data_IF_052991721164
#
_entry.id   IF_052991721164
#
_cell.length_a   1.000
_cell.length_b   1.000
_cell.length_c   1.000
_cell.angle_alpha   90.00
_cell.angle_beta   90.00
_cell.angle_gamma   90.00
#
_symmetry.space_group_name_H-M   'P 1'
#
loop_
_entity.id
_entity.type
_entity.pdbx_description
1 polymer ?
#
# COMPACT_ATOMS: atom_id res chain seq x y z
N UNK A 1 -19.46 -23.25 -30.01
CA UNK A 1 -17.93 -23.16 -30.16
C UNK A 1 -17.24 -22.36 -29.29
N UNK A 2 -16.59 -23.60 -28.07
CA UNK A 2 -15.87 -22.72 -26.95
C UNK A 2 -14.73 -22.66 -27.31
N UNK A 3 -13.79 -21.54 -27.51
CA UNK A 3 -12.09 -21.64 -26.96
C UNK A 3 -11.78 -20.57 -25.62
N UNK A 4 -10.95 -21.92 -24.44
CA UNK A 4 -10.95 -20.77 -23.35
C UNK A 4 -9.45 -20.09 -23.46
N UNK A 5 -9.74 -18.92 -22.40
CA UNK A 5 -8.05 -18.75 -21.99
C UNK A 5 -7.78 -19.19 -20.56
N UNK A 6 -6.60 -18.92 -19.70
CA UNK A 6 -5.81 -19.55 -19.12
C UNK A 6 -5.62 -18.60 -17.64
N UNK A 7 -5.32 -18.88 -16.05
CA UNK A 7 -5.46 -18.29 -15.57
C UNK A 7 -4.12 -17.69 -14.68
N UNK A 8 -4.43 -16.50 -13.62
CA UNK A 8 -3.58 -16.17 -12.65
C UNK A 8 -3.33 -16.41 -10.96
N UNK A 9 -2.81 -16.89 -10.73
CA UNK A 9 -2.83 -17.36 -8.98
C UNK A 9 -2.33 -16.38 -7.95
N UNK A 10 -2.76 -16.03 -6.74
CA UNK A 10 -2.35 -15.37 -5.56
C UNK A 10 -1.34 -16.06 -4.68
N UNK A 11 -0.23 -15.64 -4.56
CA UNK A 11 0.85 -15.82 -4.17
C UNK A 11 1.89 -15.46 -2.64
N UNK A 12 1.66 -15.88 -1.96
CA UNK A 12 2.79 -15.49 -0.83
C UNK A 12 3.75 -16.10 -0.89
N UNK A 13 5.16 -15.59 -0.90
CA UNK A 13 6.67 -16.11 -1.58
C UNK A 13 7.04 -17.55 -0.43
N UNK A 14 6.29 -18.70 -0.51
CA UNK A 14 6.98 -20.04 -0.63
C UNK A 14 7.65 -20.11 -1.55
N UNK A 15 9.08 -20.41 -1.12
CA UNK A 15 9.91 -20.96 -1.96
C UNK A 15 10.15 -22.74 -1.93
N UNK A 16 10.03 -23.06 -3.22
CA UNK A 16 10.02 -24.67 -3.51
C UNK A 16 11.09 -24.66 -5.00
N UNK A 17 12.20 -25.31 -4.57
CA UNK A 17 13.40 -25.90 -5.46
C UNK A 17 13.13 -26.92 -5.72
N UNK A 18 13.44 -27.41 -6.94
CA UNK A 18 14.95 -27.22 -8.20
C UNK A 18 14.15 -28.26 -9.39
N UNK A 19 14.77 -28.10 -10.40
CA UNK A 19 15.09 -28.80 -11.89
C UNK A 19 16.73 -28.85 -12.18
N UNK A 20 17.44 -29.56 -12.27
CA UNK A 20 18.88 -29.65 -12.03
C UNK A 20 18.91 -30.49 -13.82
N UNK A 21 19.36 -30.23 -14.75
CA UNK A 21 19.53 -31.10 -15.88
C UNK A 21 20.91 -31.90 -15.66
N UNK A 22 20.21 -33.29 -15.92
CA UNK A 22 21.70 -34.68 -15.94
C UNK A 22 22.26 -34.57 -17.34
N UNK A 23 23.67 -35.08 -16.71
CA UNK A 23 24.41 -35.21 -17.70
C UNK A 23 25.54 -36.77 -17.00
N UNK A 24 25.33 -37.40 -18.12
CA UNK A 24 25.80 -39.22 -18.21
C UNK A 24 27.24 -39.02 -17.44
N UNK A 25 27.60 -39.89 -17.10
CA UNK A 25 28.77 -40.47 -16.60
C UNK A 25 29.68 -41.47 -17.64
N UNK A 26 30.88 -41.30 -17.81
CA UNK A 26 31.10 -42.65 -18.49
C UNK A 26 33.22 -43.27 -17.73
N UNK A 27 33.29 -44.46 -17.41
CA UNK A 27 34.00 -45.20 -17.62
C UNK A 27 35.25 -45.33 -16.94
N UNK A 28 35.74 -46.57 -16.58
CA UNK A 28 36.61 -47.34 -15.81
C UNK A 28 37.78 -46.79 -15.42
N UNK A 29 38.53 -47.69 -14.56
CA UNK A 29 38.52 -49.40 -14.37
C UNK A 29 40.02 -49.69 -13.41
N UNK A 30 40.51 -50.72 -12.83
CA UNK A 30 40.83 -51.72 -12.12
C UNK A 30 41.89 -51.84 -11.27
N UNK A 31 42.16 -52.80 -10.25
CA UNK A 31 43.36 -53.39 -9.36
C UNK A 31 42.57 -53.30 -7.72
N UNK A 32 42.76 -54.59 -7.55
CA UNK A 32 43.08 -55.95 -7.30
C UNK A 32 43.82 -56.06 -6.15
N UNK A 33 43.69 -57.41 -5.25
CA UNK A 33 44.62 -58.13 -4.21
C UNK A 33 43.78 -57.56 -2.60
N UNK A 34 43.90 -58.33 -1.88
CA UNK A 34 43.80 -59.95 -1.93
C UNK A 34 43.22 -60.45 -0.16
N UNK A 35 43.77 -61.46 -0.41
CA UNK A 35 42.68 -62.63 1.10
C UNK A 35 43.73 -63.14 1.96
N UNK A 36 43.72 -63.44 3.03
CA UNK A 36 42.82 -64.49 3.60
C UNK A 36 42.72 -64.03 5.00
N UNK A 37 41.25 -64.33 5.66
CA UNK A 37 40.75 -65.98 6.51
C UNK A 37 41.65 -66.61 7.37
N UNK A 38 40.63 -66.71 8.94
CA UNK A 38 41.61 -67.06 9.72
C UNK A 38 40.39 -67.65 10.65
N UNK A 39 39.96 -68.53 11.34
CA UNK A 39 39.16 -70.09 11.46
C UNK A 39 38.50 -69.34 12.85
N UNK A 40 36.87 -69.87 12.77
CA UNK A 40 35.61 -70.85 13.55
C UNK A 40 36.17 -71.24 14.82
N UNK A 41 35.26 -70.98 15.94
CA UNK A 41 34.21 -71.72 15.58
C UNK A 41 32.99 -71.15 16.25
N UNK A 42 31.50 -71.85 16.45
CA UNK A 42 30.29 -71.13 16.55
C UNK A 42 30.03 -71.91 18.33
N UNK A 43 29.12 -70.88 19.01
CA UNK A 43 28.11 -71.29 20.00
C UNK A 43 27.43 -70.19 20.50
N UNK A 44 26.24 -70.55 20.80
CA UNK A 44 24.84 -69.88 21.15
C UNK A 44 24.80 -69.38 22.40
N UNK A 45 24.62 -68.27 23.33
CA UNK A 45 24.21 -68.12 24.32
C UNK A 45 23.05 -66.66 23.91
N UNK A 46 21.54 -67.00 24.21
CA UNK A 46 20.70 -66.10 24.21
C UNK A 46 20.37 -65.77 25.48
N UNK A 47 20.79 -64.76 25.39
CA UNK A 47 20.27 -63.76 26.74
C UNK A 47 19.83 -61.87 26.66
N UNK A 48 18.54 -61.96 26.73
CA UNK A 48 18.14 -60.67 27.38
C UNK A 48 17.60 -59.45 27.08
N UNK A 49 16.97 -58.75 26.87
CA UNK A 49 16.76 -56.96 26.58
C UNK A 49 17.14 -56.43 27.89
N UNK A 50 18.12 -55.49 27.26
CA UNK A 50 18.11 -54.19 28.62
C UNK A 50 17.96 -53.01 27.66
N UNK A 51 16.69 -52.13 27.95
CA UNK A 51 16.39 -51.13 27.39
C UNK A 51 17.24 -49.70 27.60
N UNK A 52 17.82 -49.46 26.34
CA UNK A 52 18.62 -48.13 26.78
C UNK A 52 17.94 -46.96 25.57
N UNK A 53 17.24 -46.50 25.52
CA UNK A 53 16.67 -45.09 25.43
C UNK A 53 17.51 -44.21 24.26
N UNK A 54 18.29 -44.62 23.52
CA UNK A 54 18.93 -43.61 23.07
C UNK A 54 17.95 -42.67 21.88
N UNK A 55 18.07 -41.90 22.56
CA UNK A 55 17.25 -40.23 22.11
C UNK A 55 18.28 -40.35 20.89
N UNK A 56 17.51 -40.56 19.60
CA UNK A 56 17.89 -40.43 18.12
C UNK A 56 17.88 -38.51 18.12
N UNK A 57 19.01 -37.89 18.37
CA UNK A 57 19.25 -36.67 17.88
C UNK A 57 18.69 -36.97 16.67
N UNK A 58 17.81 -36.49 15.92
CA UNK A 58 17.22 -35.74 14.85
C UNK A 58 19.02 -34.48 14.46
N UNK A 59 19.54 -35.49 13.47
CA UNK A 59 20.65 -34.72 13.09
C UNK A 59 19.61 -33.31 11.84
N UNK A 60 19.12 -31.96 12.45
CA UNK A 60 18.59 -30.85 11.83
C UNK A 60 19.62 -30.40 11.08
N UNK A 61 18.98 -30.45 9.86
CA UNK A 61 20.04 -29.98 8.51
C UNK A 61 20.36 -28.41 9.00
N UNK A 62 21.38 -28.10 8.71
CA UNK A 62 22.22 -26.67 9.07
C UNK A 62 20.84 -25.29 8.47
N UNK A 63 20.42 -25.06 9.90
CA UNK A 63 19.39 -24.65 10.12
C UNK A 63 19.90 -22.79 8.49
N UNK A 64 18.88 -22.82 7.78
CA UNK A 64 19.04 -22.03 6.73
C UNK A 64 18.13 -20.44 6.62
N UNK A 65 18.95 -19.65 5.96
CA UNK A 65 17.61 -18.08 6.32
C UNK A 65 15.91 -18.85 5.90
N UNK A 66 15.72 -19.20 5.28
CA UNK A 66 14.96 -19.52 4.80
C UNK A 66 14.06 -20.49 5.54
N UNK A 67 14.10 -21.48 6.06
CA UNK A 67 14.01 -22.11 6.91
C UNK A 67 13.41 -21.64 8.42
N UNK A 68 13.99 -20.84 8.67
CA UNK A 68 14.28 -19.83 9.96
C UNK A 68 12.70 -19.37 9.51
N UNK A 69 13.11 -18.36 8.09
CA UNK A 69 11.24 -17.70 7.81
C UNK A 69 10.31 -18.24 8.01
N UNK A 70 10.56 -19.49 7.32
CA UNK A 70 8.88 -20.45 7.15
C UNK A 70 8.64 -20.97 8.69
N UNK A 71 10.00 -21.55 9.65
CA UNK A 71 9.50 -21.68 10.63
C UNK A 71 8.86 -20.50 11.75
N UNK A 72 9.14 -19.35 11.43
CA UNK A 72 8.81 -18.54 12.42
C UNK A 72 7.32 -18.13 11.75
N UNK A 73 6.71 -18.21 10.52
CA UNK A 73 5.50 -17.44 10.20
C UNK A 73 4.50 -18.81 10.76
N UNK A 74 5.03 -20.23 10.67
CA UNK A 74 4.57 -21.11 11.09
C UNK A 74 3.99 -20.94 13.01
N UNK A 75 5.01 -20.21 13.39
CA UNK A 75 5.27 -20.24 14.87
C UNK A 75 3.84 -18.66 14.96
N UNK A 76 4.20 -18.03 14.13
CA UNK A 76 3.49 -16.95 13.99
C UNK A 76 1.78 -17.54 13.68
N UNK A 77 1.06 -18.10 13.10
CA UNK A 77 0.01 -18.47 13.03
C UNK A 77 -0.26 -19.27 13.83
N UNK A 78 0.36 -20.01 15.00
CA UNK A 78 0.17 -20.54 16.27
C UNK A 78 -0.49 -19.53 17.40
N UNK A 79 -0.05 -18.81 17.12
CA UNK A 79 -0.18 -17.26 18.19
C UNK A 79 1.48 -16.96 19.01
N UNK A 80 2.73 -18.00 18.85
CA UNK A 80 4.26 -18.02 19.43
C UNK A 80 5.09 -17.11 18.51
N UNK A 81 4.23 -15.63 19.11
CA UNK A 81 5.03 -14.03 18.46
C UNK A 81 6.43 -14.28 19.01
N UNK A 82 6.95 -14.65 20.05
CA UNK A 82 7.98 -14.16 20.71
C UNK A 82 8.59 -15.04 20.15
N UNK A 83 8.91 -16.24 19.77
CA UNK A 83 9.40 -17.15 19.16
C UNK A 83 9.42 -17.20 17.60
N UNK A 84 8.26 -16.74 16.74
CA UNK A 84 8.62 -16.04 15.71
C UNK A 84 9.25 -15.41 15.70
N UNK A 85 9.41 -14.26 16.18
CA UNK A 85 10.09 -12.72 16.15
C UNK A 85 11.77 -13.55 16.16
N UNK A 86 12.10 -14.50 17.04
CA UNK A 86 13.62 -15.14 17.33
C UNK A 86 13.94 -15.99 16.14
N UNK A 87 13.21 -16.65 15.41
CA UNK A 87 13.13 -17.17 14.27
C UNK A 87 13.54 -16.13 13.08
N UNK A 88 12.75 -14.78 13.01
CA UNK A 88 13.09 -13.82 11.59
C UNK A 88 14.34 -13.43 11.61
N UNK A 89 14.42 -13.20 13.38
CA UNK A 89 16.30 -12.39 13.82
C UNK A 89 17.16 -13.55 13.40
N UNK A 90 16.74 -14.72 13.63
CA UNK A 90 18.10 -15.89 13.09
C UNK A 90 18.12 -15.60 11.58
N UNK A 91 17.05 -15.48 10.83
CA UNK A 91 17.17 -15.58 9.62
C UNK A 91 17.76 -14.16 8.60
N UNK A 92 17.46 -13.17 9.66
CA UNK A 92 18.54 -11.85 8.89
C UNK A 92 20.14 -11.95 9.91
N UNK A 93 20.34 -13.28 10.25
CA UNK A 93 21.78 -13.25 10.93
C UNK A 93 22.45 -14.48 9.71
N UNK A 94 21.77 -15.50 8.90
CA UNK A 94 22.14 -16.74 8.42
C UNK A 94 22.33 -16.16 6.89
N UNK A 95 23.17 -14.99 6.51
CA UNK A 95 23.35 -14.67 5.59
C UNK A 95 22.30 -14.70 4.10
N UNK A 96 21.42 -13.69 4.56
CA UNK A 96 19.84 -14.06 4.12
C UNK A 96 19.86 -13.65 2.04
N UNK A 97 19.56 -14.75 1.37
CA UNK A 97 19.40 -13.67 0.03
C UNK A 97 18.56 -12.70 0.07
N UNK A 98 18.32 -11.16 -0.87
CA UNK A 98 17.61 -9.97 -0.71
C UNK A 98 16.06 -10.75 -0.46
N UNK A 99 15.29 -11.29 -1.13
CA UNK A 99 14.05 -11.97 -1.14
C UNK A 99 13.84 -12.49 0.31
N UNK A 100 14.77 -13.51 1.21
CA UNK A 100 14.70 -13.41 2.50
C UNK A 100 14.51 -12.56 3.55
N UNK A 101 15.63 -12.05 3.14
CA UNK A 101 15.48 -10.62 4.16
C UNK A 101 14.82 -9.20 4.13
N UNK A 102 13.95 -9.49 3.17
CA UNK A 102 12.69 -8.57 2.77
C UNK A 102 11.49 -9.35 3.55
N UNK A 103 11.28 -11.15 3.26
CA UNK A 103 10.62 -11.06 4.02
C UNK A 103 10.55 -11.77 5.47
N UNK A 104 11.58 -11.69 5.93
CA UNK A 104 12.13 -12.10 7.40
C UNK A 104 11.70 -10.33 7.92
N UNK A 105 12.20 -9.47 7.07
CA UNK A 105 12.34 -7.76 8.15
C UNK A 105 10.16 -7.58 8.28
N UNK A 106 9.72 -7.95 6.56
CA UNK A 106 8.15 -7.94 6.60
C UNK A 106 7.72 -8.70 7.82
N UNK A 107 7.84 -9.81 7.89
CA UNK A 107 7.26 -11.01 9.10
C UNK A 107 7.16 -9.79 10.57
N UNK A 108 8.65 -10.01 10.80
CA UNK A 108 9.36 -9.37 11.72
C UNK A 108 8.15 -8.06 12.14
N UNK A 109 7.94 -7.19 11.26
CA UNK A 109 7.19 -6.27 11.44
C UNK A 109 5.78 -6.41 11.89
N UNK A 110 5.12 -7.19 11.53
CA UNK A 110 3.87 -8.15 11.47
C UNK A 110 4.19 -8.68 13.28
N UNK A 111 4.89 -8.80 13.10
CA UNK A 111 4.68 -9.48 14.84
C UNK A 111 5.01 -8.34 15.36
N UNK A 112 5.62 -7.15 15.49
CA UNK A 112 5.94 -5.96 16.22
C UNK A 112 4.39 -5.32 16.15
N UNK A 113 3.87 -5.29 15.15
CA UNK A 113 2.76 -4.85 14.87
C UNK A 113 1.25 -5.56 15.62
N UNK A 114 1.30 -7.08 15.39
CA UNK A 114 1.05 -7.64 16.62
C UNK A 114 0.47 -7.24 18.08
N UNK A 115 2.10 -7.16 18.38
CA UNK A 115 2.47 -6.42 20.24
C UNK A 115 1.76 -4.87 20.31
N UNK A 116 1.66 -4.22 19.74
CA UNK A 116 1.73 -2.78 19.40
C UNK A 116 2.62 -1.90 19.60
N UNK A 117 4.02 -2.81 18.99
CA UNK A 117 5.49 -2.14 19.48
C UNK A 117 5.11 -1.18 17.73
N UNK A 118 4.67 -0.27 17.36
CA UNK A 118 4.65 0.61 16.45
C UNK A 118 5.95 1.06 15.88
N UNK A 119 7.02 1.71 17.13
CA UNK A 119 8.34 1.83 16.78
C UNK A 119 9.30 0.59 15.56
N UNK A 120 8.93 -0.36 16.06
CA UNK A 120 9.95 -1.62 15.77
C UNK A 120 9.25 -1.98 14.82
N UNK A 121 8.16 -2.35 14.57
CA UNK A 121 7.12 -2.47 12.97
C UNK A 121 7.83 -1.37 12.10
N UNK A 122 7.58 -0.01 12.54
CA UNK A 122 7.83 1.21 11.48
C UNK A 122 9.24 0.94 11.04
N UNK A 123 10.41 0.34 11.97
CA UNK A 123 12.17 0.66 11.64
C UNK A 123 12.20 -0.64 10.57
N UNK A 124 11.46 -2.01 11.31
CA UNK A 124 11.56 -2.95 10.05
C UNK A 124 11.28 -3.06 8.95
N UNK A 125 10.13 -2.10 8.73
CA UNK A 125 9.22 -1.63 7.16
C UNK A 125 10.03 -0.93 6.49
N UNK A 126 10.58 0.19 7.21
CA UNK A 126 11.63 1.16 6.90
C UNK A 126 13.04 0.39 6.30
N UNK A 127 12.94 -0.56 6.71
CA UNK A 127 14.51 -1.33 6.02
C UNK A 127 13.59 -1.99 5.18
N UNK A 128 13.52 -2.92 5.10
CA UNK A 128 12.49 -3.91 4.30
C UNK A 128 11.95 -3.18 3.29
N UNK A 129 11.41 -1.40 2.71
CA UNK A 129 11.43 -0.89 1.75
C UNK A 129 12.38 0.37 1.27
N UNK A 130 13.24 0.14 2.01
CA UNK A 130 14.62 0.85 1.67
C UNK A 130 15.33 0.04 1.27
N UNK A 131 15.86 -1.24 1.73
CA UNK A 131 17.08 -2.19 1.04
C UNK A 131 16.48 -2.97 0.17
N UNK A 132 15.45 -3.78 0.11
CA UNK A 132 14.91 -4.30 -0.37
C UNK A 132 13.59 -4.28 -1.13
N UNK A 133 13.85 -2.74 -1.97
CA UNK A 133 12.05 -2.49 -2.67
C UNK A 133 11.17 -3.04 -2.33
N UNK A 134 10.71 -3.18 -1.22
CA UNK A 134 9.33 -3.81 -0.59
C UNK A 134 8.75 -3.06 -1.25
N UNK A 135 7.10 -3.58 -2.00
CA UNK A 135 6.04 -2.17 -2.12
C UNK A 135 5.63 -2.24 -1.25
N UNK A 136 4.83 -0.83 -1.01
CA UNK A 136 4.44 0.45 -0.06
C UNK A 136 2.81 -0.41 0.14
N UNK A 137 2.17 -0.71 -1.63
CA UNK A 137 1.26 -1.34 -1.50
C UNK A 137 0.58 -2.79 -0.29
N UNK A 138 1.87 -3.48 -0.68
CA UNK A 138 1.82 -4.46 0.38
C UNK A 138 1.34 -4.19 2.15
N UNK A 139 2.19 -3.08 2.56
CA UNK A 139 1.77 -2.91 3.96
C UNK A 139 0.83 -2.18 3.94
N UNK A 140 -0.30 -1.70 2.90
CA UNK A 140 -1.59 -1.02 2.80
C UNK A 140 -2.54 -2.32 2.97
N UNK A 141 -2.43 -2.99 2.31
CA UNK A 141 -3.28 -4.28 2.22
C UNK A 141 -3.31 -5.24 3.23
N UNK A 142 -2.09 -5.72 4.07
CA UNK A 142 -2.01 -6.23 4.88
C UNK A 142 -3.05 -6.38 6.26
N UNK A 143 -3.82 -7.56 6.22
CA UNK A 143 -4.52 -7.51 7.26
C UNK A 143 -3.72 -7.57 8.62
N UNK A 144 -3.05 -8.15 8.89
CA UNK A 144 -1.93 -8.36 9.80
C UNK A 144 -1.48 -6.54 10.42
N UNK A 145 -1.08 -5.93 10.05
CA UNK A 145 -0.39 -4.66 9.77
C UNK A 145 -1.96 -3.69 10.29
N UNK A 146 -3.08 -3.95 10.09
CA UNK A 146 -4.20 -2.99 10.24
C UNK A 146 -3.80 -2.31 11.39
N UNK A 147 -3.71 -2.80 12.92
CA UNK A 147 -3.51 -2.28 14.11
C UNK A 147 -2.04 -1.17 14.34
N UNK A 148 -1.26 -1.86 13.05
CA UNK A 148 -0.10 -0.44 12.85
C UNK A 148 -0.51 0.58 12.11
N UNK A 149 -1.47 0.45 11.02
CA UNK A 149 -1.88 1.36 10.27
C UNK A 149 -2.65 2.34 11.34
N UNK A 150 -2.96 1.89 12.15
CA UNK A 150 -3.87 2.87 13.31
C UNK A 150 -2.70 3.89 14.04
N UNK A 151 -1.71 3.50 14.17
CA UNK A 151 -0.77 4.16 14.94
C UNK A 151 0.16 5.56 14.02
N UNK A 152 0.44 6.50 14.97
CA UNK A 152 0.99 7.78 14.36
C UNK A 152 2.48 7.56 14.06
N UNK A 153 2.77 5.81 14.00
CA UNK A 153 4.39 5.81 13.37
C UNK A 153 4.25 5.05 12.15
N UNK A 154 3.11 4.39 11.41
CA UNK A 154 2.93 4.38 10.41
C UNK A 154 2.48 5.66 9.46
N UNK A 155 2.01 6.95 10.03
CA UNK A 155 2.10 8.22 9.40
C UNK A 155 3.06 8.49 9.30
N UNK A 156 3.77 8.95 10.05
CA UNK A 156 5.22 8.93 9.50
C UNK A 156 6.17 7.67 8.72
N UNK A 157 5.94 6.95 8.58
CA UNK A 157 6.30 5.80 7.52
C UNK A 157 5.75 6.17 6.36
N UNK A 158 4.19 6.66 6.27
CA UNK A 158 3.35 7.17 5.09
C UNK A 158 4.25 8.31 4.30
N UNK A 159 4.19 9.58 5.21
CA UNK A 159 4.66 10.51 5.31
C UNK A 159 6.13 10.00 4.17
N UNK A 160 7.26 9.98 5.22
CA UNK A 160 8.35 9.21 4.86
C UNK A 160 8.24 8.48 3.40
N UNK A 161 7.54 7.55 3.38
CA UNK A 161 7.44 6.93 1.70
C UNK A 161 6.91 8.02 0.43
N UNK A 162 5.94 8.85 0.87
CA UNK A 162 5.16 10.00 0.08
C UNK A 162 6.48 11.12 -0.57
N UNK A 163 7.24 11.09 0.51
CA UNK A 163 8.34 12.51 0.58
C UNK A 163 9.62 11.87 -0.62
N UNK A 164 9.54 10.29 -0.61
CA UNK A 164 10.56 9.60 -1.51
C UNK A 164 11.56 10.27 -1.55
N UNK A 165 12.50 10.02 -0.61
CA UNK A 165 14.11 10.42 -0.38
C UNK A 165 14.14 9.11 -0.68
N UNK A 166 16.13 9.19 -0.54
CA UNK A 166 16.56 8.36 -0.92
C UNK A 166 16.48 7.24 0.08
N UNK A 167 16.08 7.36 1.12
CA UNK A 167 15.99 6.58 2.91
C UNK A 167 14.87 5.38 2.83
N UNK A 168 14.20 5.36 1.61
CA UNK A 168 12.63 4.87 1.84
C UNK A 168 12.23 4.09 0.64
N UNK A 169 13.17 4.23 -0.16
CA UNK A 169 12.81 3.52 -1.86
C UNK A 169 11.21 4.37 -2.14
N UNK A 170 11.85 3.79 -3.59
CA UNK A 170 10.96 4.68 -4.46
C UNK A 170 9.18 3.84 -5.00
N UNK A 171 9.12 3.33 -4.46
CA UNK A 171 7.60 2.32 -5.01
C UNK A 171 6.47 3.11 -4.74
N UNK A 172 6.16 3.28 -3.46
CA UNK A 172 5.09 4.73 -3.49
C UNK A 172 5.03 5.89 -4.24
N UNK A 173 6.20 6.59 -4.00
CA UNK A 173 5.97 8.17 -4.16
C UNK A 173 6.06 7.66 -6.12
N UNK A 174 7.05 6.82 -6.53
CA UNK A 174 6.53 5.79 -8.05
C UNK A 174 5.49 6.08 -8.32
N UNK A 175 4.40 5.42 -7.91
CA UNK A 175 3.06 5.02 -8.56
C UNK A 175 2.35 6.11 -8.30
N UNK A 176 2.04 7.26 -7.30
CA UNK A 176 1.77 8.37 -7.13
C UNK A 176 1.82 9.38 -8.03
N UNK A 177 3.17 9.04 -8.67
CA UNK A 177 4.05 10.32 -9.25
C UNK A 177 3.14 9.66 -11.11
N UNK A 178 3.28 8.23 -11.35
CA UNK A 178 2.63 7.74 -12.48
C UNK A 178 1.23 8.61 -12.23
N UNK A 179 0.48 8.26 -11.26
CA UNK A 179 -0.97 8.20 -11.30
C UNK A 179 -0.63 9.90 -11.73
N UNK A 180 -0.25 10.77 -11.14
CA UNK A 180 0.12 12.33 -11.50
C UNK A 180 0.45 12.95 -12.35
N UNK A 181 0.97 12.07 -13.15
CA UNK A 181 1.87 12.03 -14.52
C UNK A 181 0.42 12.24 -15.65
N UNK A 182 -0.21 10.71 -15.57
CA UNK A 182 -1.52 10.50 -16.50
C UNK A 182 -2.34 11.55 -16.35
N UNK A 183 -2.59 12.30 -15.19
CA UNK A 183 -3.77 13.71 -14.38
C UNK A 183 -3.10 14.94 -15.02
N UNK A 184 -1.47 15.37 -15.34
CA UNK A 184 -0.96 16.13 -15.56
C UNK A 184 -0.11 16.25 -16.48
N UNK A 185 0.01 15.37 -18.13
CA UNK A 185 0.41 15.17 -18.98
C UNK A 185 1.83 16.37 -19.63
N UNK A 186 3.28 15.42 -19.70
CA UNK A 186 4.16 16.31 -19.65
C UNK A 186 4.81 17.32 -18.85
N UNK A 187 4.27 17.28 -17.34
CA UNK A 187 5.16 17.93 -16.56
C UNK A 187 6.60 17.81 -16.37
N UNK A 188 7.07 16.42 -16.68
CA UNK A 188 8.53 16.34 -16.74
C UNK A 188 9.25 17.00 -17.64
N UNK A 189 8.74 17.09 -18.94
CA UNK A 189 9.04 17.54 -20.01
C UNK A 189 8.93 18.77 -19.68
N UNK A 190 8.10 20.17 -19.27
CA UNK A 190 7.90 21.40 -18.96
C UNK A 190 8.79 21.78 -18.29
N UNK A 191 9.00 20.73 -17.14
CA UNK A 191 10.14 20.98 -16.02
C UNK A 191 11.25 21.25 -16.24
N UNK A 192 11.70 20.08 -17.50
CA UNK A 192 13.31 20.56 -17.93
C UNK A 192 13.20 21.60 -19.14
N UNK A 193 12.60 21.73 -19.66
CA UNK A 193 12.95 23.33 -20.39
C UNK A 193 12.99 24.26 -19.40
N UNK A 194 11.87 24.35 -18.51
CA UNK A 194 12.10 25.66 -17.36
C UNK A 194 13.70 25.35 -16.69
N UNK A 195 14.40 24.73 -16.45
CA UNK A 195 15.41 24.45 -16.15
C UNK A 195 16.43 24.49 -16.90
N UNK A 196 16.43 24.16 -18.48
CA UNK A 196 17.43 24.02 -19.37
C UNK A 196 17.14 25.87 -19.89
N UNK A 197 16.02 26.27 -20.20
CA UNK A 197 16.35 27.77 -20.53
C UNK A 197 16.75 28.63 -19.57
N UNK A 198 16.50 28.11 -17.72
CA UNK A 198 17.24 28.99 -16.83
C UNK A 198 18.27 29.30 -17.07
N UNK A 199 19.27 27.76 -17.34
CA UNK A 199 20.42 27.52 -17.23
C UNK A 199 21.00 28.36 -18.75
N UNK A 200 20.73 28.35 -19.68
CA UNK A 200 21.15 29.02 -21.20
C UNK A 200 20.88 30.41 -21.04
N UNK A 201 19.89 31.32 -20.27
CA UNK A 201 19.48 32.60 -20.23
C UNK A 201 20.60 33.13 -19.02
N UNK A 202 20.73 32.37 -17.93
CA UNK A 202 22.08 32.20 -17.11
C UNK A 202 23.50 32.66 -17.49
N UNK A 203 24.00 31.62 -18.45
CA UNK A 203 25.12 31.39 -19.56
C UNK A 203 24.70 32.70 -20.61
N UNK A 204 24.05 32.98 -20.77
CA UNK A 204 24.15 34.21 -21.71
C UNK A 204 24.66 35.53 -20.61
N UNK A 205 24.17 35.77 -20.19
CA UNK A 205 23.46 37.23 -18.82
C UNK A 205 25.12 36.81 -18.05
N UNK A 206 25.94 35.97 -18.03
CA UNK A 206 27.59 35.79 -17.86
C UNK A 206 28.35 36.53 -18.49
N UNK A 207 27.93 36.21 -19.92
CA UNK A 207 29.28 36.70 -20.87
C UNK A 207 27.99 38.41 -21.29
N UNK A 208 26.76 38.48 -21.24
CA UNK A 208 26.37 39.99 -21.52
C UNK A 208 26.81 40.94 -19.97
N UNK A 209 26.90 40.56 -19.20
CA UNK A 209 26.76 41.21 -17.71
C UNK A 209 28.38 42.25 -18.23
N UNK A 210 29.49 41.56 -18.02
CA UNK A 210 30.47 42.28 -18.64
C UNK A 210 30.70 42.64 -20.31
N UNK A 211 30.08 42.76 -21.20
CA UNK A 211 29.71 43.43 -22.19
C UNK A 211 29.21 44.66 -21.50
N UNK A 212 27.65 44.97 -20.68
CA UNK A 212 27.54 45.87 -20.42
C UNK A 212 28.15 46.73 -19.39
N UNK A 213 28.75 46.19 -18.49
CA UNK A 213 29.64 47.22 -17.79
C UNK A 213 30.88 47.63 -18.76
N UNK A 214 31.45 47.06 -20.27
CA UNK A 214 32.34 47.81 -20.97
C UNK A 214 31.39 48.62 -21.69
N UNK A 215 30.01 49.04 -22.16
CA UNK A 215 29.18 49.17 -22.50
C UNK A 215 29.10 51.00 -21.96
N UNK A 216 28.22 50.61 -20.77
CA UNK A 216 28.43 51.81 -19.94
C UNK A 216 30.12 52.93 -19.68
N UNK A 217 31.27 51.97 -19.84
CA UNK A 217 32.13 52.85 -19.70
C UNK A 217 32.78 53.93 -20.62
N UNK A 218 32.22 53.37 -22.14
CA UNK A 218 32.65 54.20 -23.24
C UNK A 218 33.91 53.31 -23.72
N UNK A 219 34.10 54.00 -24.92
CA UNK A 219 35.40 53.87 -25.77
C UNK A 219 35.26 53.73 -27.00
N UNK A 220 36.05 53.60 -27.79
CA UNK A 220 36.32 53.68 -29.58
C UNK A 220 35.83 52.09 -29.91
N UNK A 221 35.73 51.07 -28.99
CA UNK A 221 35.42 49.80 -29.63
C UNK A 221 34.50 49.25 -28.54
N UNK A 222 33.16 50.18 -28.14
CA UNK A 222 32.74 50.09 -26.74
C UNK A 222 31.30 49.30 -27.50
N UNK A 223 30.50 47.83 -26.96
CA UNK A 223 29.42 47.65 -27.74
C UNK A 223 28.21 48.57 -27.27
N UNK A 224 27.14 48.51 -28.36
CA UNK A 224 25.81 49.20 -28.21
C UNK A 224 25.38 49.25 -26.86
N UNK A 225 24.89 50.00 -26.26
CA UNK A 225 24.69 50.62 -24.69
C UNK A 225 22.91 50.01 -24.64
N UNK A 226 22.19 50.29 -26.16
CA UNK A 226 20.41 49.76 -25.94
C UNK A 226 20.18 48.11 -26.29
N UNK A 227 21.19 47.60 -27.16
CA UNK A 227 21.20 46.59 -27.62
C UNK A 227 21.69 45.57 -26.56
N UNK A 228 22.95 45.82 -25.87
CA UNK A 228 23.37 45.29 -24.21
C UNK A 228 22.69 45.17 -23.21
N UNK A 229 22.07 46.07 -23.20
CA UNK A 229 20.88 46.36 -21.85
C UNK A 229 19.65 45.70 -21.99
N UNK A 230 19.03 45.47 -23.20
CA UNK A 230 17.59 44.94 -23.59
C UNK A 230 18.13 43.37 -24.08
N UNK A 231 19.25 42.80 -24.09
CA UNK A 231 19.81 41.56 -23.97
C UNK A 231 20.03 41.28 -22.35
N UNK A 232 20.12 41.92 -21.62
CA UNK A 232 20.50 41.65 -20.16
C UNK A 232 19.28 41.45 -19.66
N UNK A 233 18.43 42.67 -20.14
CA UNK A 233 16.80 42.50 -19.53
C UNK A 233 15.89 41.40 -19.99
N UNK A 234 16.38 40.98 -21.21
CA UNK A 234 15.35 39.84 -22.17
C UNK A 234 15.88 38.51 -20.97
N UNK A 235 17.36 38.44 -20.61
CA UNK A 235 17.54 36.92 -20.23
C UNK A 235 17.35 37.51 -18.71
N UNK A 236 17.33 38.57 -17.77
CA UNK A 236 17.26 38.57 -16.44
C UNK A 236 15.15 38.31 -16.40
N UNK A 237 14.63 39.00 -17.18
CA UNK A 237 13.35 38.63 -17.49
C UNK A 237 12.87 36.79 -17.35
N UNK A 238 13.54 36.38 -18.26
CA UNK A 238 13.61 35.08 -18.81
C UNK A 238 13.86 34.15 -17.45
N UNK A 239 14.97 34.24 -16.83
CA UNK A 239 15.35 33.46 -15.53
C UNK A 239 14.30 33.76 -14.61
N UNK A 240 13.72 35.20 -14.05
CA UNK A 240 12.84 35.55 -13.47
C UNK A 240 11.43 34.35 -13.80
N UNK A 241 10.97 34.73 -14.77
CA UNK A 241 9.81 33.96 -15.23
C UNK A 241 9.62 32.40 -14.96
N UNK A 242 11.29 31.95 -15.81
CA UNK A 242 11.08 30.48 -15.75
C UNK A 242 10.95 29.68 -14.33
N UNK A 243 12.11 30.64 -13.33
CA UNK A 243 12.20 30.40 -11.83
C UNK A 243 11.07 30.39 -11.21
N UNK A 244 9.90 31.43 -11.34
CA UNK A 244 8.56 31.38 -11.06
C UNK A 244 7.74 30.11 -11.29
N UNK A 245 7.91 29.86 -12.71
CA UNK A 245 6.90 28.86 -13.53
C UNK A 245 7.21 27.35 -12.89
N UNK A 246 8.54 27.64 -12.56
CA UNK A 246 9.36 26.49 -12.00
C UNK A 246 8.70 25.58 -10.11
N UNK A 247 8.67 26.94 -9.40
CA UNK A 247 8.44 26.84 -8.18
C UNK A 247 6.35 26.93 -8.23
N UNK A 248 5.99 27.16 -9.22
CA UNK A 248 4.35 27.05 -9.21
C UNK A 248 4.33 25.96 -9.66
N UNK A 249 4.88 25.13 -10.76
CA UNK A 249 4.55 24.11 -11.05
C UNK A 249 4.87 22.66 -9.91
N UNK A 250 6.58 22.87 -8.80
CA UNK A 250 6.82 22.30 -7.77
C UNK A 250 5.26 22.48 -6.68
N UNK A 251 4.75 23.73 -6.35
CA UNK A 251 3.65 23.78 -5.55
C UNK A 251 2.75 22.75 -6.28
N UNK A 252 2.15 22.51 -7.82
CA UNK A 252 1.04 22.30 -7.70
C UNK A 252 1.02 20.82 -7.61
N UNK A 253 2.36 20.64 -8.16
CA UNK A 253 2.55 18.86 -8.27
C UNK A 253 2.48 18.57 -6.87
N UNK A 254 2.96 18.80 -5.79
CA UNK A 254 2.75 18.84 -4.57
C UNK A 254 0.80 18.73 -3.80
N UNK A 255 0.42 19.64 -3.92
CA UNK A 255 -0.78 19.95 -4.05
C UNK A 255 -1.78 18.58 -4.73
N UNK A 256 -1.18 18.38 -6.01
CA UNK A 256 -1.92 17.37 -6.64
C UNK A 256 -1.94 15.78 -5.75
N UNK A 257 -0.07 15.62 -5.62
CA UNK A 257 0.45 14.27 -4.86
C UNK A 257 -0.36 14.33 -3.26
N UNK A 258 -0.63 15.26 -2.51
CA UNK A 258 -1.05 15.30 -1.48
C UNK A 258 -2.63 14.89 -1.67
N UNK A 259 -3.30 15.46 -3.04
CA UNK A 259 -4.93 15.08 -2.72
C UNK A 259 -4.83 13.23 -3.39
N UNK A 260 -4.10 13.03 -4.25
CA UNK A 260 -3.57 11.60 -4.85
C UNK A 260 -3.42 10.85 -3.86
N UNK A 261 -2.62 11.02 -2.60
CA UNK A 261 -2.17 9.95 -1.60
C UNK A 261 -3.31 10.30 -0.76
N UNK A 262 -4.77 11.11 -0.53
CA UNK A 262 -5.61 11.01 0.71
C UNK A 262 -6.45 10.25 -0.04
N UNK A 263 -6.74 10.43 -1.17
CA UNK A 263 -7.50 9.95 -2.30
C UNK A 263 -7.65 8.05 -2.21
N UNK A 264 -5.91 8.09 -2.04
CA UNK A 264 -6.14 6.54 -1.80
C UNK A 264 -5.96 5.88 -0.42
N UNK A 265 -5.01 6.67 0.01
CA UNK A 265 -5.74 6.31 1.86
C UNK A 265 -7.15 6.64 2.39
N UNK A 266 -7.86 6.94 1.73
CA UNK A 266 -9.39 6.87 1.74
C UNK A 266 -9.88 5.07 1.04
N UNK A 267 -9.39 5.19 -0.35
CA UNK A 267 -10.19 3.82 -0.61
C UNK A 267 -9.59 3.10 0.05
N UNK A 268 -8.44 2.76 0.81
CA UNK A 268 -8.32 2.04 1.70
C UNK A 268 -8.73 1.79 3.28
N UNK A 269 -9.46 2.48 3.60
CA UNK A 269 -10.04 2.54 4.59
C UNK A 269 -10.89 1.51 4.65
N UNK A 270 -11.29 0.43 6.07
CA UNK A 270 -11.97 -0.35 6.70
C UNK A 270 -12.83 -0.21 6.64
N UNK A 271 -14.14 -0.89 6.33
CA UNK A 271 -16.17 -1.03 6.66
C UNK A 271 -16.32 -1.96 6.89
N UNK A 272 -17.09 -2.28 7.84
CA UNK A 272 -17.91 -3.60 8.41
C UNK A 272 -19.42 -3.12 7.82
N UNK A 273 -19.44 -3.96 6.70
CA UNK A 273 -20.97 -4.10 6.32
C UNK A 273 -21.46 -4.38 7.29
N UNK A 274 -22.73 -4.39 7.06
CA UNK A 274 -24.21 -5.32 7.92
C UNK A 274 -24.26 -7.02 7.59
N UNK A 275 -23.48 -7.35 7.07
CA UNK A 275 -23.32 -8.81 7.08
C UNK A 275 -22.32 -9.14 7.74
N UNK A 276 -21.78 -8.39 8.93
CA UNK A 276 -20.41 -8.29 9.29
C UNK A 276 -19.01 -8.54 8.49
N UNK A 277 -19.31 -8.52 7.24
CA UNK A 277 -18.07 -8.40 6.36
C UNK A 277 -17.33 -7.29 6.14
N UNK A 278 -16.22 -7.60 6.81
CA UNK A 278 -14.75 -6.13 6.55
C UNK A 278 -14.59 -6.21 4.84
N UNK A 279 -14.82 -4.76 4.57
CA UNK A 279 -14.44 -4.30 3.30
C UNK A 279 -13.88 -3.39 3.20
N UNK A 280 -12.44 -3.09 1.77
CA UNK A 280 -12.37 -1.39 1.87
C UNK A 280 -13.13 -0.78 1.46
N UNK A 281 -13.05 0.59 1.08
CA UNK A 281 -13.77 1.49 0.33
C UNK A 281 -13.31 1.16 -1.00
N UNK A 282 -12.62 0.90 -1.50
CA UNK A 282 -12.58 0.73 -3.16
C UNK A 282 -12.87 -0.66 -3.49
N UNK A 283 -13.56 -1.40 -2.81
CA UNK A 283 -14.21 -2.80 -3.08
C UNK A 283 -15.63 -2.14 -3.15
N UNK A 284 -15.75 -1.04 -2.76
CA UNK A 284 -17.42 -0.45 -3.14
C UNK A 284 -17.55 0.35 -4.20
N UNK A 285 -16.61 0.22 -4.84
CA UNK A 285 -16.43 1.31 -6.11
C UNK A 285 -17.54 0.70 -7.02
N UNK A 286 -18.07 1.82 -8.02
CA UNK A 286 -19.19 0.94 -9.02
C UNK A 286 -20.54 0.60 -8.16
N UNK A 287 -20.46 0.49 -7.21
CA UNK A 287 -21.41 -0.17 -6.41
C UNK A 287 -22.37 0.81 -5.41
N UNK A 288 -22.16 1.41 -4.90
CA UNK A 288 -22.18 2.78 -3.80
C UNK A 288 -21.60 3.92 -3.59
N UNK A 289 -22.51 4.78 -3.06
CA UNK A 289 -21.93 6.31 -2.86
C UNK A 289 -21.78 6.60 -1.38
N UNK A 290 -20.97 6.20 -1.05
CA UNK A 290 -20.34 6.38 0.69
C UNK A 290 -20.79 8.07 0.81
N UNK A 291 -22.05 8.06 2.02
CA UNK A 291 -21.91 9.12 2.73
C UNK A 291 -21.62 9.39 4.10
N UNK A 292 -20.53 9.97 4.37
CA UNK A 292 -19.39 9.88 5.67
C UNK A 292 -19.98 10.94 6.49
N UNK A 293 -20.70 10.57 7.96
CA UNK A 293 -20.97 11.98 8.46
C UNK A 293 -19.96 11.27 9.77
N UNK A 294 -19.58 12.70 9.96
CA UNK A 294 -18.42 12.97 10.90
C UNK A 294 -18.62 13.57 12.19
N UNK A 295 -18.78 13.61 13.44
CA UNK A 295 -19.18 14.20 14.47
C UNK A 295 -19.37 13.75 15.42
N UNK A 296 -19.85 14.86 16.50
CA UNK A 296 -20.33 14.46 17.74
C UNK A 296 -21.62 13.16 17.61
N UNK A 297 -21.93 12.34 18.59
CA UNK A 297 -22.49 11.18 18.57
C UNK A 297 -24.01 11.94 18.27
N UNK A 298 -24.33 12.61 19.01
CA UNK A 298 -26.17 13.42 18.88
C UNK A 298 -26.24 13.59 17.51
N UNK A 299 -25.05 14.34 17.20
CA UNK A 299 -25.48 15.27 15.91
C UNK A 299 -25.34 14.30 14.75
N UNK A 300 -24.58 13.08 14.99
CA UNK A 300 -24.59 11.76 13.48
C UNK A 300 -26.19 11.48 13.76
N UNK A 301 -26.57 11.02 15.34
CA UNK A 301 -28.09 10.23 15.39
C UNK A 301 -28.85 11.39 15.37
N UNK A 302 -28.93 12.27 14.98
CA UNK A 302 -29.81 13.38 14.52
C UNK A 302 -29.60 13.20 12.71
N UNK A 303 -28.90 13.45 12.33
CA UNK A 303 -28.57 13.25 11.16
C UNK A 303 -28.75 11.86 10.26
N UNK A 304 -28.65 10.72 10.78
CA UNK A 304 -29.20 9.36 10.69
C UNK A 304 -30.54 9.05 10.47
N UNK A 305 -31.30 9.98 11.74
CA UNK A 305 -32.48 9.47 12.22
C UNK A 305 -33.58 10.23 10.98
N UNK A 306 -32.90 11.66 10.21
CA UNK A 306 -33.56 12.52 9.36
C UNK A 306 -33.30 11.69 7.71
N UNK A 307 -32.31 10.98 7.86
CA UNK A 307 -31.56 10.36 6.86
C UNK A 307 -32.83 9.19 6.47
N UNK A 308 -33.27 8.23 7.53
CA UNK A 308 -34.33 7.61 7.62
C UNK A 308 -36.00 7.57 6.70
N UNK A 309 -36.27 9.22 6.72
CA UNK A 309 -37.18 9.44 5.95
C UNK A 309 -36.98 9.71 4.39
N UNK A 310 -35.93 9.71 3.82
CA UNK A 310 -35.33 9.64 2.75
C UNK A 310 -35.18 8.62 1.98
N UNK A 311 -35.13 7.62 2.88
CA UNK A 311 -34.21 6.22 2.63
C UNK A 311 -34.67 5.17 1.53
N UNK A 312 -35.43 5.32 0.73
CA UNK A 312 -36.00 4.78 -0.34
C UNK A 312 -35.54 5.16 -1.53
N UNK A 313 -35.62 7.08 -1.74
CA UNK A 313 -35.14 7.32 -2.65
C UNK A 313 -33.48 7.55 -2.59
N UNK A 314 -32.88 7.57 -1.41
CA UNK A 314 -31.52 7.18 -0.97
C UNK A 314 -30.58 6.19 -1.54
N UNK A 315 -31.36 4.87 -1.26
CA UNK A 315 -30.55 3.55 -1.84
C UNK A 315 -31.22 3.24 -3.28
N UNK A 316 -32.15 4.36 -4.03
CA UNK A 316 -32.37 4.67 -5.25
C UNK A 316 -31.05 4.64 -6.14
N UNK A 317 -30.45 6.07 -5.20
CA UNK A 317 -29.36 6.58 -5.46
C UNK A 317 -28.12 5.72 -4.82
N UNK A 318 -27.95 4.69 -4.40
CA UNK A 318 -27.13 3.82 -3.83
C UNK A 318 -26.27 4.15 -3.03
N UNK A 319 -26.99 5.30 -2.00
CA UNK A 319 -26.35 5.99 -0.74
C UNK A 319 -25.81 4.88 0.40
N UNK A 320 -24.78 4.92 0.83
CA UNK A 320 -24.40 4.25 2.09
C UNK A 320 -23.50 5.02 2.70
N UNK A 321 -24.38 4.95 4.16
CA UNK A 321 -24.31 5.95 5.60
C UNK A 321 -23.14 5.30 6.13
N UNK A 322 -22.16 5.96 6.59
CA UNK A 322 -20.61 5.60 7.51
C UNK A 322 -20.97 6.63 8.44
N UNK A 323 -21.09 6.59 9.24
CA UNK A 323 -21.02 7.65 10.81
C UNK A 323 -19.66 7.08 11.24
N UNK A 324 -18.78 8.29 11.29
CA UNK A 324 -17.50 8.03 12.05
C UNK A 324 -18.09 9.18 13.23
N UNK A 325 -17.70 8.70 14.59
CA UNK A 325 -18.01 9.35 15.75
C UNK A 325 -17.09 10.04 16.34
N UNK A 326 -16.36 10.97 16.65
CA UNK A 326 -15.60 11.54 17.16
C UNK A 326 -15.18 11.16 18.79
N UNK A 327 -13.67 10.65 18.61
CA UNK A 327 -13.02 10.18 20.40
C UNK A 327 -13.16 8.98 20.52
N UNK A 328 -14.60 7.57 19.25
CA UNK A 328 -14.20 6.32 19.87
C UNK A 328 -13.21 5.43 19.50
N UNK A 329 -12.72 6.11 18.87
CA UNK A 329 -10.87 5.74 18.91
C UNK A 329 -10.13 5.84 20.14
N UNK A 330 -10.17 6.03 21.18
CA UNK A 330 -9.77 6.45 22.47
C UNK A 330 -10.09 4.73 23.63
N UNK A 331 -10.98 4.22 23.20
CA UNK A 331 -11.68 2.87 23.76
C UNK A 331 -12.19 1.62 23.25
N UNK A 332 -11.12 1.08 22.53
CA UNK A 332 -10.94 -0.46 22.66
C UNK A 332 -9.86 -1.17 23.44
N UNK A 333 -9.46 -1.87 24.06
CA UNK A 333 -8.21 -2.35 24.25
C UNK A 333 -8.73 -3.39 23.17
N UNK A 334 -7.36 -4.21 22.52
CA UNK A 334 -7.14 -5.11 21.00
C UNK A 334 -7.59 -6.35 22.25
N UNK A 335 -8.85 -6.67 21.34
CA UNK A 335 -9.16 -7.86 21.82
C UNK A 335 -8.79 -8.47 21.22
N UNK A 336 -7.49 -9.26 21.76
CA UNK A 336 -6.91 -10.49 21.42
C UNK A 336 -8.00 -11.39 20.53
N UNK A 337 -7.64 -11.50 19.27
CA UNK A 337 -8.50 -12.71 18.31
C UNK A 337 -7.32 -13.54 17.76
N UNK A 338 -6.96 -14.54 18.39
CA UNK A 338 -6.46 -15.63 17.86
C UNK A 338 -6.78 -15.81 16.19
N UNK A 339 -6.14 -16.31 15.60
CA UNK A 339 -5.77 -16.58 14.14
C UNK A 339 -7.45 -17.75 14.50
N UNK A 340 -8.35 -17.83 14.30
CA UNK A 340 -9.77 -18.92 14.26
C UNK A 340 -9.49 -18.88 12.49
N UNK A 341 -9.27 -19.96 12.24
CA UNK A 341 -9.20 -20.61 10.60
C UNK A 341 -10.62 -20.67 10.30
N UNK A 342 -11.20 -19.79 9.18
CA UNK A 342 -12.05 -20.04 8.45
C UNK A 342 -11.89 -21.45 7.86
N UNK A 343 -13.31 -22.76 8.19
CA UNK A 343 -13.22 -23.77 7.29
C UNK A 343 -13.08 -23.35 5.90
N UNK A 344 -11.78 -24.42 5.53
CA UNK A 344 -11.55 -23.77 4.04
C UNK A 344 -12.56 -25.78 3.64
N UNK A 345 -13.56 -25.33 2.79
CA UNK A 345 -14.10 -26.31 1.99
C UNK A 345 -12.65 -26.99 0.70
N UNK A 346 -12.88 -28.07 0.29
CA UNK A 346 -11.74 -29.09 -0.26
C UNK A 346 -11.82 -28.45 -2.06
N UNK A 347 -10.85 -27.88 -2.25
CA UNK A 347 -11.18 -27.07 -3.24
C UNK A 347 -10.05 -28.07 -4.62
N UNK A 348 -11.08 -29.23 -5.51
CA UNK A 348 -10.23 -29.87 -6.60
C UNK A 348 -9.53 -28.83 -7.54
N UNK A 349 -8.37 -29.58 -8.25
CA UNK A 349 -7.84 -28.97 -9.31
C UNK A 349 -7.87 -28.28 -10.21
N UNK A 350 -7.47 -27.54 -10.88
CA UNK A 350 -7.75 -26.44 -11.48
C UNK A 350 -8.00 -27.17 -13.07
N UNK A 351 -8.85 -26.51 -14.09
CA UNK A 351 -9.07 -26.89 -15.47
C UNK A 351 -8.61 -25.34 -16.12
N UNK A 352 -8.64 -25.59 -17.43
CA UNK A 352 -8.17 -23.83 -18.07
C UNK A 352 -9.32 -23.45 -18.44
N UNK A 353 -9.45 -22.23 -17.54
CA UNK A 353 -10.87 -21.51 -17.75
C UNK A 353 -11.14 -20.06 -17.70
N UNK A 354 -10.27 -19.52 -16.40
CA UNK A 354 -10.27 -18.71 -15.39
C UNK A 354 -10.82 -17.05 -15.57
N UNK A 355 -10.12 -16.79 -17.06
CA UNK A 355 -10.52 -15.39 -17.08
C UNK A 355 -12.03 -15.02 -17.27
N UNK A 356 -12.96 -15.68 -17.63
CA UNK A 356 -14.40 -15.32 -17.22
C UNK A 356 -15.06 -15.58 -16.33
N UNK A 357 -14.41 -17.26 -15.10
CA UNK A 357 -14.87 -17.24 -13.69
C UNK A 357 -14.36 -15.71 -12.62
N UNK A 358 -13.49 -15.19 -13.05
CA UNK A 358 -12.92 -13.78 -12.14
C UNK A 358 -14.02 -12.64 -12.34
N UNK A 359 -14.61 -12.98 -13.43
CA UNK A 359 -15.50 -11.60 -14.01
C UNK A 359 -16.89 -11.88 -13.92
N UNK A 360 -17.13 -13.30 -13.43
CA UNK A 360 -18.07 -13.34 -13.54
C UNK A 360 -18.42 -14.14 -12.02
N UNK A 361 -17.23 -14.24 -10.84
CA UNK A 361 -17.10 -14.10 -9.56
C UNK A 361 -16.70 -12.59 -8.91
N UNK A 362 -16.76 -11.49 -9.32
CA UNK A 362 -16.44 -10.25 -9.43
C UNK A 362 -17.82 -9.62 -9.26
N UNK A 363 -18.71 -10.18 -10.46
CA UNK A 363 -20.35 -9.49 -10.88
C UNK A 363 -20.97 -10.31 -9.51
N UNK A 364 -20.58 -11.30 -9.32
CA UNK A 364 -21.71 -12.65 -8.76
C UNK A 364 -21.60 -11.65 -6.85
N UNK A 365 -19.86 -11.12 -7.08
CA UNK A 365 -19.86 -11.25 -5.93
C UNK A 365 -20.29 -9.43 -5.50
N UNK A 366 -20.66 -8.77 -6.84
CA UNK A 366 -20.90 -7.37 -6.28
C UNK A 366 -22.18 -7.30 -6.85
N UNK A 367 -22.56 -8.30 -6.91
CA UNK A 367 -24.49 -8.80 -7.01
C UNK A 367 -24.91 -8.97 -5.74
N UNK A 368 -23.78 -9.81 -5.09
CA UNK A 368 -24.25 -10.25 -3.49
C UNK A 368 -24.10 -9.16 -2.32
N UNK A 369 -22.63 -8.09 -3.09
CA UNK A 369 -22.05 -7.36 -2.13
C UNK A 369 -23.38 -6.13 -2.33
N UNK A 370 -23.73 -6.30 -3.15
CA UNK A 370 -25.16 -5.56 -4.02
C UNK A 370 -26.88 -5.71 -2.68
N UNK A 371 -26.54 -6.22 -2.91
CA UNK A 371 -28.22 -7.37 -2.13
C UNK A 371 -27.51 -7.50 -0.51
N UNK A 372 -26.25 -7.28 0.43
CA UNK A 372 -25.61 -7.12 1.30
C UNK A 372 -25.72 -5.76 2.08
N UNK A 373 -25.57 -4.61 0.95
CA UNK A 373 -25.17 -3.50 1.48
C UNK A 373 -26.39 -2.92 2.11
N UNK A 374 -26.45 -3.01 3.54
CA UNK A 374 -27.52 -2.23 4.24
C UNK A 374 -27.50 -0.83 4.04
N UNK A 375 -28.11 0.23 4.15
CA UNK A 375 -28.24 1.45 4.16
C UNK A 375 -27.03 2.19 5.17
N UNK A 376 -26.87 1.21 6.18
CA UNK A 376 -25.46 1.49 7.01
C UNK A 376 -24.73 0.70 6.85
N UNK A 377 -23.23 1.54 6.86
CA UNK A 377 -21.98 0.27 7.41
C UNK A 377 -21.38 1.26 8.82
N UNK A 378 -20.30 0.38 9.43
CA UNK A 378 -19.95 0.45 10.32
C UNK A 378 -18.54 0.37 10.52
N UNK A 379 -17.96 1.28 11.01
CA UNK A 379 -16.45 1.50 11.12
C UNK A 379 -15.63 1.06 11.84
N UNK A 380 -14.25 0.00 11.27
CA UNK A 380 -13.34 -0.35 12.20
C UNK A 380 -12.37 0.11 13.21
N UNK A 381 -11.76 0.87 12.03
CA UNK A 381 -10.68 2.07 12.51
C UNK A 381 -10.91 3.37 12.76
N UNK A 382 -12.04 3.64 13.85
CA UNK A 382 -12.87 5.37 14.18
C UNK A 382 -11.36 5.65 14.01
N UNK A 383 -10.22 5.90 14.56
CA UNK A 383 -8.79 6.45 14.55
C UNK A 383 -8.35 6.77 13.34
N UNK A 384 -8.42 6.08 12.24
CA UNK A 384 -8.03 6.01 11.16
C UNK A 384 -8.77 7.10 10.04
N UNK A 385 -10.23 6.65 10.47
CA UNK A 385 -11.09 7.39 9.77
C UNK A 385 -11.52 9.30 10.30
N UNK A 386 -10.99 8.97 11.66
CA UNK A 386 -11.17 10.61 12.23
C UNK A 386 -9.91 11.25 11.77
N UNK A 387 -8.39 10.72 11.44
CA UNK A 387 -7.50 11.49 10.95
C UNK A 387 -7.58 11.70 9.88
N UNK A 388 -7.97 10.52 8.89
CA UNK A 388 -8.35 11.04 7.27
C UNK A 388 -9.70 12.45 7.20
N UNK A 389 -10.45 12.25 7.81
CA UNK A 389 -11.18 13.04 8.02
C UNK A 389 -10.56 14.89 8.62
N UNK A 390 -9.99 14.79 9.45
CA UNK A 390 -9.07 15.80 9.83
C UNK A 390 -7.93 16.41 8.58
N UNK A 391 -7.76 15.98 8.18
CA UNK A 391 -6.83 15.87 7.14
C UNK A 391 -7.25 16.60 6.34
N UNK A 392 -8.29 16.14 5.61
CA UNK A 392 -9.58 16.48 4.41
C UNK A 392 -9.86 18.08 4.96
N UNK A 393 -10.14 18.01 6.40
CA UNK A 393 -10.78 19.15 6.83
C UNK A 393 -9.71 20.55 6.39
N UNK A 394 -8.69 20.15 6.81
CA UNK A 394 -7.03 20.57 6.61
C UNK A 394 -7.34 21.68 5.43
N UNK A 395 -7.06 20.38 3.98
CA UNK A 395 -7.08 20.56 2.72
C UNK A 395 -8.21 21.57 2.51
N UNK A 396 -9.42 21.47 3.10
CA UNK A 396 -10.44 22.95 2.74
C UNK A 396 -10.27 23.98 3.16
N UNK A 397 -9.64 24.02 4.50
CA UNK A 397 -9.53 25.27 5.44
C UNK A 397 -10.91 24.92 6.46
N UNK A 398 -11.43 23.96 7.12
CA UNK A 398 -11.84 23.91 7.95
C UNK A 398 -11.49 23.44 9.24
N UNK A 399 -11.71 23.81 10.68
CA UNK A 399 -11.15 23.39 11.49
C UNK A 399 -11.30 21.74 12.22
N UNK A 400 -10.00 21.19 12.27
CA UNK A 400 -10.15 19.83 12.72
C UNK A 400 -10.73 19.48 13.57
N UNK A 401 -12.02 19.04 13.82
CA UNK A 401 -12.58 18.39 14.12
C UNK A 401 -14.27 19.20 14.66
N UNK A 402 -14.68 19.64 13.32
CA UNK A 402 -15.71 20.11 13.30
C UNK A 402 -16.56 18.92 12.82
N UNK A 403 -18.34 18.84 13.03
CA UNK A 403 -19.07 18.80 12.56
C UNK A 403 -18.92 18.20 10.93
N UNK A 404 -18.89 17.51 10.24
CA UNK A 404 -19.08 17.46 9.18
C UNK A 404 -19.38 16.43 8.22
N UNK A 405 -20.06 16.82 7.08
CA UNK A 405 -20.43 15.30 5.93
C UNK A 405 -19.77 15.71 4.71
N UNK A 406 -19.61 14.00 4.08
CA UNK A 406 -18.46 14.33 3.00
C UNK A 406 -19.44 12.93 2.06
N UNK A 407 -19.58 13.14 1.00
CA UNK A 407 -20.54 12.32 -0.19
C UNK A 407 -19.28 12.28 -0.92
N UNK A 408 -19.11 11.08 -1.40
CA UNK A 408 -18.57 10.17 -2.51
C UNK A 408 -19.17 9.96 -3.82
N UNK A 409 -18.38 10.07 -4.88
CA UNK A 409 -18.93 9.36 -6.41
C UNK A 409 -18.71 7.81 -6.14
N UNK A 410 -19.33 6.95 -7.31
CA UNK A 410 -19.09 5.89 -7.49
C UNK A 410 -17.85 5.23 -7.97
N UNK A 411 -17.14 6.10 -8.29
CA UNK A 411 -15.50 5.94 -8.53
C UNK A 411 -15.06 5.93 -7.61
N UNK A 412 -15.08 6.14 -6.17
CA UNK A 412 -14.69 6.51 -4.50
C UNK A 412 -14.27 7.92 -4.38
N UNK A 413 -13.94 8.63 -5.33
CA UNK A 413 -13.46 9.92 -4.93
C UNK A 413 -14.00 11.47 -4.41
N UNK A 414 -14.19 11.80 -3.50
CA UNK A 414 -15.06 13.08 -3.35
C UNK A 414 -15.56 14.03 -4.29
N UNK A 415 -16.96 14.12 -3.86
CA UNK A 415 -17.79 15.19 -4.77
C UNK A 415 -17.88 16.10 -3.87
N UNK A 416 -18.36 15.98 -2.72
CA UNK A 416 -18.70 17.35 -2.38
C UNK A 416 -18.15 16.90 -0.53
N UNK A 417 -17.66 18.08 0.31
CA UNK A 417 -17.84 18.06 2.08
C UNK A 417 -18.52 19.72 2.30
N UNK A 418 -18.79 19.25 3.51
CA UNK A 418 -19.82 20.46 3.51
C UNK A 418 -19.60 20.82 5.83
N UNK A 419 -20.42 21.36 6.25
CA UNK A 419 -19.95 21.36 7.32
C UNK A 419 -21.23 21.04 8.17
N UNK A 420 -21.66 20.82 9.32
CA UNK A 420 -22.71 20.21 10.06
C UNK A 420 -23.24 19.43 9.31
N UNK A 421 -24.42 19.21 9.58
CA UNK A 421 -25.79 18.08 9.46
C UNK A 421 -25.89 18.39 7.65
N UNK A 422 -25.88 16.90 6.95
CA UNK A 422 -26.29 17.08 5.48
C UNK A 422 -27.77 17.78 5.43
N UNK A 423 -28.12 18.54 4.16
CA UNK A 423 -29.37 18.50 3.69
C UNK A 423 -29.37 17.18 2.61
N UNK A 424 -30.84 15.95 3.12
CA UNK A 424 -31.10 15.40 2.24
C UNK A 424 -31.84 15.28 1.50
N UNK A 425 -32.79 16.11 1.11
CA UNK A 425 -33.43 16.72 0.51
C UNK A 425 -32.81 17.78 -1.03
N UNK A 426 -31.53 17.80 -0.61
CA UNK A 426 -30.68 18.63 -1.59
C UNK A 426 -29.54 17.44 -1.92
N UNK A 427 -29.10 16.47 -1.04
CA UNK A 427 -28.51 15.03 -1.68
C UNK A 427 -29.27 14.41 -2.91
N UNK A 428 -31.02 13.95 -2.45
CA UNK A 428 -31.80 13.27 -3.20
C UNK A 428 -31.81 13.87 -4.52
N UNK A 429 -31.63 15.46 -4.76
CA UNK A 429 -31.71 16.04 -5.68
C UNK A 429 -30.70 15.95 -6.72
N UNK A 430 -29.41 16.21 -6.31
CA UNK A 430 -28.07 16.22 -6.72
C UNK A 430 -27.21 14.85 -7.64
N UNK A 431 -27.76 13.86 -6.71
CA UNK A 431 -27.46 12.61 -6.99
C UNK A 431 -28.06 11.74 -7.56
N UNK A 432 -27.75 11.24 -8.86
CA UNK A 432 -28.35 10.91 -10.54
C UNK A 432 -29.03 9.27 -9.45
N UNK A 433 -30.04 8.82 -9.73
CA UNK A 433 -30.27 7.12 -9.40
C UNK A 433 -29.35 6.27 -10.29
N UNK A 434 -29.30 5.12 -9.66
CA UNK A 434 -28.16 4.47 -10.22
C UNK A 434 -28.55 3.78 -11.59
N UNK A 435 -29.81 3.82 -12.14
CA UNK A 435 -29.99 3.54 -13.43
C UNK A 435 -29.93 4.82 -14.34
N UNK A 436 -29.70 6.14 -13.98
CA UNK A 436 -29.26 6.80 -14.92
C UNK A 436 -28.36 7.04 -15.35
N UNK A 437 -28.52 7.57 -16.80
CA UNK A 437 -26.56 7.46 -17.66
C UNK A 437 -25.57 8.29 -17.09
N UNK A 438 -25.98 9.32 -16.47
CA UNK A 438 -24.92 10.48 -15.43
C UNK A 438 -24.50 9.30 -14.33
N UNK A 439 -24.86 8.17 -13.58
CA UNK A 439 -24.31 7.24 -12.66
C UNK A 439 -23.36 6.36 -13.47
N UNK A 440 -23.77 6.20 -15.10
CA UNK A 440 -22.70 5.23 -15.72
C UNK A 440 -21.72 5.93 -16.10
N UNK A 441 -21.48 7.76 -15.68
CA UNK A 441 -20.27 8.24 -16.01
C UNK A 441 -19.64 8.40 -15.09
N UNK A 442 -19.97 8.64 -13.55
CA UNK A 442 -19.60 7.79 -12.32
C UNK A 442 -18.61 6.98 -11.82
N UNK A 443 -18.88 5.99 -12.72
CA UNK A 443 -17.91 4.59 -12.70
C UNK A 443 -16.66 4.82 -13.66
#
# INVERSE_FOLDING_TARGET
MAVAALPLNHHLPCFSTSSSRTRTQSWRSRGREGVPQSTRPVRFVVISCSSSTSQAQEEEAPATAESCVNSGLQLFSKGRVKEALSQFDTALTLNPNPLEAQAALYNKACCHAYRGEGKKAADCLRKALKEYDLKFGTILNDPDLASFRALPEFKELQEEARLGGEDIGYSFRRDLKLISEVQAPFRGVRRFFYVAFSAAAGISLFFTIPRLIRAIKGGDDAPNLWDTAGNAAINIGGVIVLVALLFWDNKKEEEQLAQISRNETLSRLPLRLSTNRVVELVQLRDTVRPVILAGKKETIALAMQKAERFRTELLRRGVLLVPVIWGEGKAAPLEKKGFGASPKAPAALPSIGEDFEKRAQSVTAQSKLKAEIRFKAEVISPAEWERWIKDQQKSEGVTPGEDVYIILRLDGRVRRSGKGMPDWQQIVKELPPMDALLSKLER
#
